data_IF_196363013106
#
_entry.id   IF_196363013106
#
_cell.length_a   1.000
_cell.length_b   1.000
_cell.length_c   1.000
_cell.angle_alpha   90.00
_cell.angle_beta   90.00
_cell.angle_gamma   90.00
#
_symmetry.space_group_name_H-M   'P 1'
#
loop_
_entity.id
_entity.type
_entity.pdbx_description
1 polymer ?
#
# COMPACT_ATOMS: atom_id res chain seq x y z
N UNK A 1 16.98 -26.22 9.04
CA UNK A 1 15.75 -26.36 8.51
C UNK A 1 14.82 -25.40 9.57
N UNK A 2 13.82 -23.99 9.12
CA UNK A 2 13.59 -23.54 9.74
C UNK A 2 12.36 -24.19 10.77
N UNK A 3 11.92 -24.00 11.60
CA UNK A 3 10.51 -24.26 12.55
C UNK A 3 9.33 -24.23 12.08
N UNK A 4 9.27 -23.57 10.33
CA UNK A 4 8.02 -23.04 10.26
C UNK A 4 7.74 -24.39 9.20
N UNK A 5 9.29 -24.56 8.94
CA UNK A 5 8.98 -25.70 7.52
C UNK A 5 8.95 -26.97 7.70
N UNK A 6 9.34 -27.35 8.55
CA UNK A 6 9.29 -29.05 9.69
C UNK A 6 7.38 -28.52 10.11
N UNK A 7 6.44 -27.78 10.55
CA UNK A 7 5.43 -27.62 10.39
C UNK A 7 4.14 -28.16 9.24
N UNK A 8 4.92 -28.23 8.15
CA UNK A 8 3.95 -28.15 7.31
C UNK A 8 3.69 -26.91 6.24
N UNK A 9 3.82 -25.95 7.05
CA UNK A 9 3.18 -24.59 6.61
C UNK A 9 3.82 -24.17 5.02
N UNK A 10 2.99 -23.55 4.39
CA UNK A 10 3.07 -22.97 2.85
C UNK A 10 2.80 -21.84 3.15
N UNK A 11 4.09 -20.31 3.53
CA UNK A 11 3.94 -19.51 4.15
C UNK A 11 5.01 -18.97 2.40
N UNK A 12 3.94 -17.79 2.44
CA UNK A 12 4.87 -16.36 1.70
C UNK A 12 4.93 -15.31 2.59
N UNK A 13 6.02 -14.50 2.64
CA UNK A 13 5.75 -13.15 3.62
C UNK A 13 6.99 -12.19 2.57
N UNK A 14 7.28 -10.99 2.95
CA UNK A 14 8.24 -10.49 1.88
C UNK A 14 9.56 -10.41 3.29
N UNK A 15 10.33 -10.22 3.19
CA UNK A 15 11.88 -9.74 3.89
C UNK A 15 12.17 -8.46 3.72
N UNK A 16 11.96 -8.22 4.88
CA UNK A 16 12.67 -6.66 5.13
C UNK A 16 14.18 -6.08 5.18
N UNK A 17 14.44 -4.96 4.50
CA UNK A 17 15.60 -4.50 4.16
C UNK A 17 16.43 -4.42 5.51
N UNK A 18 16.33 -4.46 6.56
CA UNK A 18 16.83 -4.08 7.58
C UNK A 18 17.59 -5.47 7.95
N UNK A 19 17.24 -6.77 7.46
CA UNK A 19 18.00 -7.86 7.57
C UNK A 19 19.18 -7.04 6.57
N UNK A 20 20.45 -8.01 6.99
CA UNK A 20 21.83 -7.45 6.04
C UNK A 20 22.17 -8.91 4.95
N UNK A 21 21.24 -9.69 5.19
CA UNK A 21 21.27 -10.70 4.41
C UNK A 21 20.05 -10.51 2.72
N UNK A 22 19.04 -9.70 3.72
CA UNK A 22 17.94 -9.51 2.60
C UNK A 22 18.97 -8.05 1.56
N UNK A 23 19.75 -7.30 2.64
CA UNK A 23 19.68 -6.12 1.42
C UNK A 23 20.97 -6.71 0.93
N UNK A 24 21.96 -7.69 0.84
CA UNK A 24 22.98 -8.02 0.08
C UNK A 24 22.42 -9.01 -0.98
N UNK A 25 20.96 -9.38 -1.19
CA UNK A 25 20.45 -9.98 -1.81
C UNK A 25 20.03 -9.49 -2.70
N UNK A 26 19.33 -8.17 -2.50
CA UNK A 26 18.86 -7.35 -3.18
C UNK A 26 19.60 -6.61 -4.05
N UNK A 27 21.13 -5.97 -3.17
CA UNK A 27 22.12 -5.82 -4.44
C UNK A 27 22.88 -5.92 -4.58
N UNK A 28 23.33 -7.63 -4.87
CA UNK A 28 23.68 -8.61 -5.54
C UNK A 28 22.29 -9.26 -7.11
N UNK A 29 21.31 -9.11 -6.84
CA UNK A 29 20.24 -9.44 -8.12
C UNK A 29 19.82 -8.25 -8.76
N UNK A 30 20.27 -8.50 -9.72
CA UNK A 30 19.97 -7.24 -11.13
C UNK A 30 18.36 -8.60 -11.59
N UNK A 31 17.25 -7.27 -11.76
CA UNK A 31 15.89 -7.77 -12.12
C UNK A 31 15.82 -7.00 -13.28
N UNK A 32 15.90 -7.53 -14.77
CA UNK A 32 15.87 -6.90 -16.10
C UNK A 32 14.71 -6.80 -16.39
N UNK A 33 14.34 -5.22 -17.14
CA UNK A 33 13.12 -4.93 -17.60
C UNK A 33 12.53 -5.82 -18.62
N UNK A 34 12.13 -7.06 -18.59
CA UNK A 34 11.70 -7.47 -19.93
C UNK A 34 10.05 -8.15 -19.69
N UNK A 35 9.88 -8.41 -21.04
CA UNK A 35 8.76 -9.36 -20.80
C UNK A 35 8.49 -11.11 -20.39
N UNK A 36 9.79 -11.64 -20.30
CA UNK A 36 9.72 -12.79 -19.47
C UNK A 36 10.11 -12.90 -17.99
N UNK A 37 10.14 -11.56 -17.49
CA UNK A 37 10.43 -11.06 -15.97
C UNK A 37 8.93 -10.30 -15.93
N UNK A 38 8.50 -9.99 -16.27
CA UNK A 38 7.35 -9.07 -16.41
C UNK A 38 5.99 -10.05 -15.65
N UNK A 39 5.59 -9.34 -14.45
CA UNK A 39 4.59 -10.35 -13.95
C UNK A 39 3.10 -9.74 -14.14
N UNK A 40 2.57 -8.26 -13.57
CA UNK A 40 1.96 -7.71 -13.97
C UNK A 40 1.86 -6.46 -13.67
N UNK A 41 0.63 -4.90 -13.97
CA UNK A 41 0.98 -3.75 -13.44
C UNK A 41 0.04 -3.89 -12.32
N UNK A 42 0.61 -3.05 -11.49
CA UNK A 42 0.22 -2.97 -9.96
C UNK A 42 -0.26 -1.73 -10.02
N UNK A 43 -0.85 -1.04 -8.91
CA UNK A 43 -1.60 0.54 -8.95
C UNK A 43 -0.67 1.58 -8.49
N UNK A 44 0.53 1.07 -8.40
CA UNK A 44 1.87 1.42 -8.04
C UNK A 44 3.26 1.47 -9.48
N UNK A 45 2.61 1.01 -10.30
CA UNK A 45 3.70 1.07 -11.30
C UNK A 45 3.62 -0.81 -11.82
N UNK A 46 4.71 -1.00 -12.65
CA UNK A 46 4.79 -2.17 -13.29
C UNK A 46 5.82 -3.10 -12.25
N UNK A 47 5.60 -4.55 -12.49
CA UNK A 47 6.21 -5.45 -11.43
C UNK A 47 7.03 -5.97 -11.83
N UNK A 48 8.44 -6.61 -12.17
CA UNK A 48 9.34 -7.35 -12.43
C UNK A 48 10.01 -8.10 -11.41
N UNK A 49 9.72 -9.74 -11.82
CA UNK A 49 10.56 -10.72 -10.75
C UNK A 49 11.66 -11.51 -11.51
N UNK A 50 12.09 -11.70 -10.30
CA UNK A 50 13.14 -12.84 -10.46
C UNK A 50 12.74 -14.05 -9.69
N UNK A 51 13.41 -15.47 -9.75
CA UNK A 51 13.94 -16.15 -8.52
C UNK A 51 15.18 -16.23 -8.59
N UNK A 52 16.10 -16.38 -7.40
CA UNK A 52 17.52 -16.64 -7.20
C UNK A 52 17.82 -17.14 -5.79
N UNK A 53 18.87 -17.94 -5.90
CA UNK A 53 18.98 -18.92 -4.50
C UNK A 53 20.68 -18.40 -3.94
N UNK A 54 20.22 -17.97 -2.59
CA UNK A 54 20.70 -17.13 -1.58
C UNK A 54 20.79 -17.54 -0.84
N UNK A 55 21.78 -16.95 0.21
CA UNK A 55 21.90 -17.67 2.11
C UNK A 55 20.47 -16.23 2.81
N UNK A 56 19.58 -16.99 3.42
CA UNK A 56 18.77 -15.90 3.87
C UNK A 56 18.12 -16.64 4.73
N UNK A 57 18.38 -16.64 6.87
CA UNK A 57 18.15 -17.30 8.01
C UNK A 57 19.42 -18.37 7.89
N UNK A 58 20.51 -17.84 7.48
CA UNK A 58 21.71 -19.49 7.89
C UNK A 58 21.54 -20.26 7.28
N UNK A 59 20.69 -20.18 5.72
CA UNK A 59 20.70 -21.47 5.37
C UNK A 59 20.39 -21.07 3.67
N UNK A 60 20.97 -21.49 2.66
CA UNK A 60 20.35 -21.18 1.16
C UNK A 60 19.11 -22.02 0.69
N UNK A 61 18.26 -20.46 0.54
CA UNK A 61 16.57 -20.51 0.36
C UNK A 61 16.62 -20.47 -1.16
N UNK A 62 15.85 -20.84 -1.92
CA UNK A 62 14.94 -19.80 -3.00
C UNK A 62 14.45 -18.80 -2.28
N UNK A 63 14.47 -17.63 -3.23
CA UNK A 63 13.86 -16.22 -2.77
C UNK A 63 13.49 -15.84 -3.94
N UNK A 64 12.64 -14.73 -4.12
CA UNK A 64 12.07 -13.81 -5.26
C UNK A 64 12.28 -12.74 -5.24
N UNK A 65 12.83 -12.11 -6.12
CA UNK A 65 13.63 -10.43 -6.24
C UNK A 65 12.24 -10.10 -7.16
N UNK A 66 11.57 -9.23 -6.72
CA UNK A 66 10.94 -8.13 -7.83
C UNK A 66 11.21 -6.43 -7.11
N UNK A 67 10.95 -6.35 -8.33
CA UNK A 67 11.30 -4.99 -8.85
C UNK A 67 10.24 -3.96 -9.42
N UNK A 68 9.71 -2.56 -8.72
CA UNK A 68 8.62 -1.91 -9.47
C UNK A 68 9.45 -0.63 -9.91
N UNK A 69 9.42 -0.35 -11.13
CA UNK A 69 9.82 0.17 -12.00
C UNK A 69 9.75 1.98 -11.76
N UNK A 70 8.55 2.05 -11.58
CA UNK A 70 7.81 3.27 -11.30
C UNK A 70 8.62 4.16 -9.64
N UNK A 71 8.28 2.66 -9.05
CA UNK A 71 8.89 3.27 -7.63
C UNK A 71 10.68 3.71 -7.67
N UNK A 72 11.10 2.97 -8.38
CA UNK A 72 12.86 2.73 -8.60
C UNK A 72 12.83 3.44 -9.39
N UNK A 73 12.20 4.21 -10.36
CA UNK A 73 12.23 5.63 -10.79
C UNK A 73 12.20 7.08 -10.02
N UNK A 74 10.86 7.18 -9.67
CA UNK A 74 10.79 8.49 -8.28
C UNK A 74 11.54 8.35 -7.25
N UNK A 75 12.36 6.97 -6.90
CA UNK A 75 13.73 6.89 -5.47
C UNK A 75 14.88 7.73 -6.45
N UNK A 76 15.13 7.44 -7.34
CA UNK A 76 16.22 7.19 -8.60
C UNK A 76 16.08 9.92 -8.16
N UNK A 77 14.85 9.87 -9.10
CA UNK A 77 14.60 11.28 -9.63
C UNK A 77 15.02 11.98 -7.71
N UNK A 78 13.96 11.69 -6.89
CA UNK A 78 13.89 12.18 -5.62
C UNK A 78 15.11 12.15 -5.09
N UNK A 79 16.14 11.23 -5.15
CA UNK A 79 17.81 11.15 -4.74
C UNK A 79 18.25 12.25 -5.38
N UNK A 80 18.37 12.48 -7.05
CA UNK A 80 19.02 13.30 -7.63
C UNK A 80 18.93 14.96 -7.54
N UNK A 81 17.10 15.38 -6.91
CA UNK A 81 16.60 16.45 -7.01
C UNK A 81 17.67 16.88 -5.74
N UNK A 82 17.66 15.59 -4.64
CA UNK A 82 18.36 16.62 -3.53
C UNK A 82 19.86 16.64 -3.70
N UNK A 83 20.55 16.31 -4.46
CA UNK A 83 22.03 15.92 -4.86
C UNK A 83 22.20 17.12 -5.72
N UNK A 84 20.75 17.47 -6.22
CA UNK A 84 21.90 18.71 -7.38
C UNK A 84 22.05 19.84 -6.52
N UNK A 85 20.24 20.13 -5.74
CA UNK A 85 20.24 20.90 -4.34
C UNK A 85 21.85 21.27 -3.57
N UNK A 86 21.99 20.42 -2.67
CA UNK A 86 22.81 20.73 -2.59
C UNK A 86 24.28 20.91 -3.25
N UNK A 87 24.20 20.77 -4.59
CA UNK A 87 25.82 20.58 -4.94
C UNK A 87 25.20 22.35 -5.55
N UNK A 88 24.36 23.07 -5.74
CA UNK A 88 23.81 24.29 -6.34
C UNK A 88 24.08 25.09 -4.68
N UNK A 89 23.90 25.07 -3.58
CA UNK A 89 24.11 25.62 -2.46
C UNK A 89 25.36 25.20 -2.03
N UNK A 90 26.86 24.14 -2.50
CA UNK A 90 27.63 24.26 -2.24
C UNK A 90 28.74 24.98 -3.01
N UNK A 91 28.17 25.07 -4.70
CA UNK A 91 28.81 26.02 -5.63
C UNK A 91 28.19 27.97 -5.26
N UNK A 92 27.35 28.05 -4.81
CA UNK A 92 26.85 29.38 -3.95
C UNK A 92 27.53 29.50 -2.48
N UNK A 93 27.95 28.49 -2.28
CA UNK A 93 28.76 28.51 -0.35
C UNK A 93 30.05 29.04 -0.75
N UNK A 94 30.80 28.22 -2.08
CA UNK A 94 31.68 28.57 -2.43
C UNK A 94 32.36 30.28 -3.11
N UNK A 95 31.24 30.83 -3.63
CA UNK A 95 31.40 31.84 -3.81
C UNK A 95 31.04 32.73 -2.85
N UNK A 96 30.38 33.14 -1.51
CA UNK A 96 29.79 33.70 -0.84
C UNK A 96 31.64 33.86 0.32
N UNK A 97 31.50 32.45 0.24
CA UNK A 97 32.83 32.03 1.47
C UNK A 97 34.18 32.45 1.64
N UNK A 98 34.56 33.18 0.47
CA UNK A 98 35.84 33.30 -0.15
C UNK A 98 36.90 34.18 1.13
N UNK A 99 35.89 34.81 1.92
CA UNK A 99 36.90 35.73 2.89
C UNK A 99 36.55 34.92 4.33
N UNK A 100 36.04 33.78 4.63
CA UNK A 100 35.69 33.43 6.07
C UNK A 100 36.84 32.07 5.99
N UNK A 101 36.91 31.82 7.31
CA UNK A 101 37.96 30.93 8.16
C UNK A 101 37.54 29.86 7.84
N UNK A 102 38.68 28.25 7.67
CA UNK A 102 37.84 27.38 7.41
C UNK A 102 37.28 26.14 8.09
N UNK A 103 37.69 26.95 9.37
CA UNK A 103 36.99 26.20 10.28
C UNK A 103 34.95 26.63 10.43
N UNK A 104 34.60 28.17 9.99
CA UNK A 104 33.51 27.83 9.43
C UNK A 104 32.90 27.82 8.04
N UNK A 105 33.72 27.58 7.35
CA UNK A 105 33.65 26.91 5.89
C UNK A 105 32.72 25.58 6.67
N UNK A 106 33.69 24.65 7.00
CA UNK A 106 33.69 23.29 7.64
C UNK A 106 32.11 23.13 8.23
N UNK A 107 31.72 23.89 9.38
CA UNK A 107 30.82 23.82 9.81
C UNK A 107 29.99 23.93 8.69
N UNK A 108 29.56 25.24 7.63
CA UNK A 108 28.43 25.56 6.95
C UNK A 108 28.84 24.10 5.68
N UNK A 109 29.79 23.90 5.12
CA UNK A 109 30.01 22.34 4.68
C UNK A 109 28.82 21.23 5.26
N UNK A 110 29.30 20.77 6.47
CA UNK A 110 28.44 19.94 7.63
C UNK A 110 26.84 19.74 7.12
N UNK A 111 26.38 21.59 7.53
CA UNK A 111 25.17 22.12 7.55
C UNK A 111 24.40 21.52 6.01
N UNK A 112 25.14 22.13 5.01
CA UNK A 112 24.61 21.79 3.79
C UNK A 112 24.62 20.48 3.47
N UNK A 113 25.79 19.73 3.58
CA UNK A 113 25.17 18.20 3.09
C UNK A 113 24.77 17.52 4.08
N UNK A 114 25.06 17.56 5.32
CA UNK A 114 23.90 16.80 6.12
C UNK A 114 24.02 15.14 6.38
N UNK A 115 23.08 14.56 6.17
CA UNK A 115 23.04 13.26 6.11
C UNK A 115 23.36 12.58 4.43
N UNK A 116 24.16 13.11 3.43
CA UNK A 116 24.19 13.16 2.23
C UNK A 116 26.01 12.93 2.03
N UNK A 117 26.68 12.62 3.17
CA UNK A 117 27.81 13.11 3.05
C UNK A 117 28.50 11.22 2.43
N UNK A 118 27.91 10.12 2.75
CA UNK A 118 28.44 9.14 2.14
C UNK A 118 28.25 9.22 0.68
N UNK A 119 27.62 10.15 -0.34
CA UNK A 119 27.44 10.75 -1.55
C UNK A 119 28.24 12.00 -2.31
N UNK A 120 28.84 12.60 -1.15
CA UNK A 120 29.27 13.85 -2.14
C UNK A 120 30.78 13.96 -1.04
N UNK A 121 31.73 13.79 -1.70
CA UNK A 121 32.86 14.16 -1.42
C UNK A 121 33.21 15.84 -1.20
N UNK A 122 33.37 16.65 0.09
CA UNK A 122 34.25 17.96 0.30
C UNK A 122 35.44 18.10 0.22
N UNK A 123 36.28 18.90 0.06
CA UNK A 123 37.75 19.73 0.37
C UNK A 123 37.70 20.76 0.15
N UNK A 124 38.34 21.39 1.32
CA UNK A 124 38.65 22.57 1.57
C UNK A 124 40.26 23.31 0.48
N UNK A 125 40.55 23.76 -0.21
CA UNK A 125 42.08 24.06 -0.10
C UNK A 125 42.04 25.46 -0.55
N UNK A 126 43.14 25.95 -0.10
CA UNK A 126 43.46 27.44 0.02
C UNK A 126 44.88 27.75 -0.99
N UNK A 127 44.31 28.43 -1.58
CA UNK A 127 45.30 28.92 -3.05
C UNK A 127 45.50 31.00 -2.42
N UNK A 128 46.59 31.10 -2.22
CA UNK A 128 47.01 32.86 -2.32
C UNK A 128 46.01 33.63 -1.49
N UNK A 129 45.40 33.35 -0.32
CA UNK A 129 44.35 34.07 0.47
C UNK A 129 43.20 33.39 0.51
N UNK A 130 42.90 32.61 -0.26
CA UNK A 130 41.29 32.65 -0.51
C UNK A 130 40.84 31.25 -0.17
N UNK A 131 39.98 30.56 0.38
CA UNK A 131 40.19 29.32 0.57
C UNK A 131 38.68 28.77 -0.61
N UNK A 132 38.84 28.00 -0.96
CA UNK A 132 37.43 27.33 -2.19
C UNK A 132 37.18 26.00 -2.08
N UNK A 133 36.03 25.76 -2.17
CA UNK A 133 35.40 24.74 -1.88
C UNK A 133 35.97 23.73 -3.11
N UNK A 134 36.12 22.57 -3.36
CA UNK A 134 36.29 21.38 -4.18
C UNK A 134 35.54 19.87 -3.90
N UNK A 135 34.37 20.17 -4.60
CA UNK A 135 33.59 19.32 -4.48
C UNK A 135 32.89 18.14 -5.40
N UNK A 136 32.52 16.97 -5.43
CA UNK A 136 32.29 15.95 -6.32
C UNK A 136 31.93 14.83 -5.79
N UNK A 137 30.47 14.67 -6.53
CA UNK A 137 29.26 13.31 -6.17
C UNK A 137 30.63 11.75 -6.33
N UNK A 138 30.03 11.34 -4.98
CA UNK A 138 30.86 10.06 -5.37
C UNK A 138 29.82 9.09 -6.09
N UNK A 139 29.90 8.85 -7.36
CA UNK A 139 29.24 8.08 -8.51
C UNK A 139 29.32 6.80 -8.57
N UNK A 140 29.94 6.08 -7.26
CA UNK A 140 29.67 4.50 -7.12
C UNK A 140 29.20 4.39 -6.13
N UNK A 141 28.74 5.36 -5.09
CA UNK A 141 27.93 5.17 -3.74
C UNK A 141 26.23 5.51 -4.57
N UNK A 142 26.79 6.59 -5.19
CA UNK A 142 25.14 6.80 -5.73
C UNK A 142 24.96 5.20 -6.30
N UNK A 143 25.70 4.80 -7.72
CA UNK A 143 25.52 3.69 -8.33
C UNK A 143 24.96 2.72 -7.35
N UNK A 144 25.86 2.47 -6.15
CA UNK A 144 25.22 1.37 -5.40
C UNK A 144 23.91 0.86 -4.98
N UNK A 145 23.57 2.69 -4.26
CA UNK A 145 22.39 3.08 -3.39
C UNK A 145 21.36 2.42 -4.38
N UNK A 146 21.23 3.05 -6.02
CA UNK A 146 20.26 2.87 -7.08
C UNK A 146 20.10 1.17 -7.17
N UNK A 147 21.25 0.52 -7.11
CA UNK A 147 20.68 -1.05 -7.17
C UNK A 147 19.93 -1.46 -6.63
N UNK A 148 19.41 -0.93 -5.14
CA UNK A 148 18.60 -1.20 -3.93
C UNK A 148 16.97 -0.46 -4.18
N UNK A 149 16.54 0.13 -5.30
CA UNK A 149 16.07 1.06 -5.71
C UNK A 149 14.84 0.07 -6.21
N UNK A 150 13.44 0.68 -5.50
CA UNK A 150 12.35 0.06 -6.35
C UNK A 150 12.20 -1.55 -5.92
N UNK A 151 13.68 -2.41 -5.74
CA UNK A 151 13.86 -3.54 -5.26
C UNK A 151 13.01 -4.15 -4.37
N UNK A 152 12.43 -5.49 -3.78
CA UNK A 152 11.95 -6.31 -2.32
C UNK A 152 12.40 -7.86 -2.69
N UNK A 153 12.29 -8.10 -1.35
CA UNK A 153 12.95 -9.58 -1.51
C UNK A 153 11.58 -10.48 -0.85
N UNK A 154 10.68 -11.52 -1.55
CA UNK A 154 9.95 -12.49 -0.83
C UNK A 154 10.66 -13.78 -0.64
N UNK A 155 10.03 -14.04 0.09
CA UNK A 155 10.70 -16.02 0.61
C UNK A 155 8.89 -16.27 0.58
N UNK A 156 9.25 -17.67 0.01
CA UNK A 156 8.19 -18.39 0.18
C UNK A 156 8.79 -20.19 0.56
N UNK A 157 8.02 -20.88 1.12
CA UNK A 157 8.09 -22.13 1.38
C UNK A 157 8.12 -23.60 0.61
N UNK A 158 6.96 -22.91 -0.38
CA UNK A 158 6.35 -23.61 -1.73
C UNK A 158 7.63 -23.05 -2.89
N UNK A 159 8.36 -23.55 -3.24
CA UNK A 159 9.54 -23.90 -4.59
C UNK A 159 8.79 -24.43 -5.62
N UNK A 160 7.50 -24.85 -5.51
CA UNK A 160 7.18 -24.88 -6.87
C UNK A 160 5.97 -23.60 -7.69
N UNK A 161 6.10 -23.08 -6.90
CA UNK A 161 5.53 -21.73 -7.75
C UNK A 161 6.76 -20.63 -8.23
N UNK A 162 6.12 -20.31 -9.15
CA UNK A 162 6.86 -19.61 -9.80
C UNK A 162 6.99 -17.99 -9.83
N UNK A 163 7.84 -17.15 -9.84
CA UNK A 163 8.22 -15.80 -9.09
C UNK A 163 6.74 -15.29 -9.78
N UNK A 164 6.43 -15.57 -10.54
CA UNK A 164 5.07 -15.06 -11.01
C UNK A 164 3.65 -14.88 -9.97
N UNK A 165 3.94 -16.21 -9.75
CA UNK A 165 2.54 -16.57 -8.71
C UNK A 165 2.72 -16.44 -6.98
N UNK A 166 4.52 -16.15 -6.74
CA UNK A 166 4.61 -15.97 -5.56
C UNK A 166 4.18 -14.57 -5.13
N UNK A 167 4.54 -13.54 -6.23
CA UNK A 167 4.29 -12.11 -5.96
C UNK A 167 3.07 -11.87 -6.38
N UNK A 168 2.01 -12.46 -7.26
CA UNK A 168 0.48 -12.36 -6.93
C UNK A 168 0.08 -12.86 -6.02
N UNK A 169 0.30 -13.81 -5.37
CA UNK A 169 -0.34 -14.23 -4.25
C UNK A 169 0.06 -13.25 -2.88
N UNK A 170 1.11 -12.64 -2.58
CA UNK A 170 1.86 -11.35 -1.76
C UNK A 170 1.09 -10.45 -2.19
N UNK A 171 0.74 -10.08 -3.00
CA UNK A 171 0.15 -8.84 -3.27
C UNK A 171 -1.57 -8.78 -3.06
N UNK A 172 -1.77 -10.02 -3.15
CA UNK A 172 -3.05 -11.04 -2.71
C UNK A 172 -3.44 -11.28 -1.53
N UNK A 173 -2.42 -11.25 -0.66
CA UNK A 173 -2.39 -11.17 0.80
C UNK A 173 -2.48 -9.23 1.32
N UNK A 174 -2.06 -8.65 0.69
CA UNK A 174 -2.52 -6.76 0.82
C UNK A 174 -4.13 -6.89 0.82
N UNK A 175 -4.41 -7.32 -0.22
CA UNK A 175 -6.16 -7.25 -0.22
C UNK A 175 -6.71 -7.57 1.32
N UNK A 176 -5.92 -8.90 1.45
CA UNK A 176 -6.94 -9.55 2.79
C UNK A 176 -6.47 -8.45 3.74
N UNK A 177 -5.55 -7.89 4.05
CA UNK A 177 -5.07 -7.00 4.98
C UNK A 177 -5.70 -5.59 4.87
N UNK A 178 -6.15 -5.31 3.81
CA UNK A 178 -7.10 -3.74 3.51
C UNK A 178 -8.12 -4.57 3.96
N UNK A 179 -9.10 -5.75 3.43
CA UNK A 179 -10.29 -6.36 4.09
C UNK A 179 -10.33 -6.18 5.38
N UNK A 180 -9.09 -6.60 6.44
CA UNK A 180 -9.10 -6.61 7.21
C UNK A 180 -9.19 -5.33 8.21
N UNK A 181 -8.58 -4.35 7.45
CA UNK A 181 -8.57 -2.77 7.87
C UNK A 181 -9.94 -2.13 7.50
N UNK A 182 -10.57 -2.59 6.46
CA UNK A 182 -11.92 -1.81 6.01
C UNK A 182 -12.67 -2.53 7.53
N UNK A 183 -12.97 -3.77 7.23
CA UNK A 183 -13.31 -3.97 8.81
C UNK A 183 -13.18 -3.55 10.29
N UNK A 184 -11.50 -3.39 10.25
CA UNK A 184 -11.48 -2.33 11.39
C UNK A 184 -12.21 -1.10 11.99
N UNK A 185 -11.89 -0.60 11.30
CA UNK A 185 -12.26 1.24 10.83
C UNK A 185 -13.83 1.80 9.77
N UNK A 186 -14.07 0.79 9.17
CA UNK A 186 -15.58 1.49 8.54
C UNK A 186 -16.26 0.47 9.30
N UNK A 187 -16.53 -0.67 9.87
CA UNK A 187 -17.64 -1.85 10.56
C UNK A 187 -17.18 -1.64 11.93
N UNK A 188 -16.70 -0.61 12.20
CA UNK A 188 -15.87 -0.36 14.14
C UNK A 188 -15.92 -1.90 14.56
N UNK A 189 -15.13 -2.59 14.11
CA UNK A 189 -14.32 -3.35 14.93
C UNK A 189 -13.37 -3.29 16.34
N UNK A 190 -13.90 -2.94 17.26
CA UNK A 190 -13.07 -2.20 18.57
C UNK A 190 -12.83 -3.86 18.68
N UNK A 191 -11.99 -3.85 19.51
CA UNK A 191 -11.37 -5.44 19.83
C UNK A 191 -12.55 -5.50 21.38
N UNK A 192 -13.98 -5.78 20.93
CA UNK A 192 -14.68 -6.08 22.02
C UNK A 192 -13.62 -7.73 22.77
N UNK A 193 -13.39 -7.10 23.84
CA UNK A 193 -12.62 -8.32 25.32
C UNK A 193 -13.89 -9.29 25.59
N UNK A 194 -14.21 -9.80 24.27
CA UNK A 194 -15.35 -11.54 24.67
C UNK A 194 -14.66 -12.09 25.41
N UNK A 195 -14.90 -12.23 26.42
CA UNK A 195 -13.72 -13.65 27.47
C UNK A 195 -14.58 -15.32 26.94
N UNK A 196 -14.88 -15.72 26.13
CA UNK A 196 -15.93 -16.62 25.66
C UNK A 196 -15.43 -17.13 24.55
N UNK A 197 -14.84 -18.33 23.86
CA UNK A 197 -14.77 -18.53 22.35
C UNK A 197 -16.15 -18.14 21.51
N UNK A 198 -17.43 -18.62 22.01
CA UNK A 198 -18.46 -18.90 21.03
C UNK A 198 -18.40 -17.44 21.10
N UNK A 199 -18.58 -16.32 21.62
CA UNK A 199 -18.75 -14.88 21.31
C UNK A 199 -18.09 -14.45 20.40
N UNK A 200 -16.68 -14.49 20.11
CA UNK A 200 -15.47 -14.52 19.21
C UNK A 200 -16.25 -14.81 18.02
N UNK A 201 -16.58 -16.35 17.96
CA UNK A 201 -16.64 -16.95 16.67
C UNK A 201 -18.36 -15.72 16.22
N UNK A 202 -19.26 -15.91 17.22
CA UNK A 202 -20.39 -15.15 16.36
C UNK A 202 -20.15 -13.99 16.08
N UNK A 203 -18.95 -13.21 17.02
CA UNK A 203 -19.15 -11.62 16.35
C UNK A 203 -18.35 -11.20 15.25
N UNK A 204 -17.34 -11.98 14.94
CA UNK A 204 -16.21 -12.53 13.79
C UNK A 204 -17.11 -12.64 12.51
N UNK A 205 -18.56 -13.62 12.72
CA UNK A 205 -19.16 -14.35 11.86
C UNK A 205 -19.90 -13.13 11.07
N UNK A 206 -20.70 -12.38 12.32
CA UNK A 206 -21.50 -11.37 11.63
C UNK A 206 -20.92 -10.19 11.19
N UNK A 207 -19.16 -9.75 11.55
CA UNK A 207 -18.60 -8.65 10.90
C UNK A 207 -17.96 -9.40 9.26
N UNK A 208 -17.90 -10.04 9.25
CA UNK A 208 -17.37 -11.29 7.93
C UNK A 208 -18.72 -11.30 6.91
N UNK A 209 -19.90 -11.52 7.78
CA UNK A 209 -21.69 -10.95 7.03
C UNK A 209 -21.84 -9.73 6.47
N UNK A 210 -21.04 -8.72 7.13
CA UNK A 210 -21.39 -7.35 6.76
C UNK A 210 -20.50 -7.04 6.09
N UNK A 211 -19.11 -7.27 6.20
CA UNK A 211 -18.25 -7.11 4.95
C UNK A 211 -18.56 -7.66 3.74
N UNK A 212 -18.94 -8.46 3.68
CA UNK A 212 -19.64 -9.61 2.34
C UNK A 212 -20.68 -8.67 1.85
N UNK A 213 -21.42 -8.57 2.33
CA UNK A 213 -22.92 -7.41 1.94
C UNK A 213 -22.30 -6.14 1.75
N UNK A 214 -21.05 -5.46 2.15
CA UNK A 214 -21.07 -3.93 1.96
C UNK A 214 -20.31 -4.27 0.51
N UNK A 215 -19.32 -5.49 0.01
CA UNK A 215 -18.60 -5.93 -0.91
C UNK A 215 -19.36 -6.00 -2.11
N UNK A 216 -20.27 -6.75 -1.46
CA UNK A 216 -21.62 -7.14 -2.98
C UNK A 216 -22.37 -5.91 -3.19
N UNK A 217 -22.47 -4.85 -2.43
CA UNK A 217 -23.05 -3.39 -2.72
C UNK A 217 -21.91 -2.59 -3.35
N UNK A 218 -20.51 -2.80 -2.89
CA UNK A 218 -19.75 -1.81 -3.63
C UNK A 218 -19.48 -2.11 -5.45
N UNK A 219 -19.22 -3.35 -5.54
CA UNK A 219 -19.32 -4.56 -6.61
C UNK A 219 -20.44 -4.14 -7.68
N UNK A 220 -21.94 -3.68 -6.93
CA UNK A 220 -22.74 -3.55 -7.93
C UNK A 220 -22.69 -2.08 -7.90
N UNK A 221 -22.54 -1.13 -7.60
CA UNK A 221 -22.36 0.42 -7.78
C UNK A 221 -21.27 0.44 -8.44
N UNK A 222 -20.26 -0.12 -8.58
CA UNK A 222 -18.88 -0.24 -9.48
C UNK A 222 -19.07 -0.15 -11.22
N UNK A 223 -20.36 -0.93 -11.70
CA UNK A 223 -20.79 -1.53 -12.70
C UNK A 223 -21.71 -0.77 -12.90
N UNK A 224 -21.97 0.14 -12.15
CA UNK A 224 -22.60 1.79 -12.83
C UNK A 224 -22.18 2.66 -13.58
N UNK A 225 -21.32 2.86 -12.02
CA UNK A 225 -20.17 3.99 -12.25
C UNK A 225 -19.17 3.64 -12.92
N UNK A 226 -17.96 4.42 -13.85
CA UNK A 226 -16.60 4.32 -14.39
C UNK A 226 -16.09 5.42 -13.39
N UNK A 227 -16.39 5.31 -12.49
CA UNK A 227 -15.68 6.38 -11.35
C UNK A 227 -14.94 5.70 -10.26
N UNK A 228 -13.48 6.11 -10.11
CA UNK A 228 -12.81 5.16 -9.03
C UNK A 228 -13.03 5.33 -7.94
N UNK A 229 -14.32 6.17 -7.16
CA UNK A 229 -14.82 6.48 -5.20
C UNK A 229 -15.59 5.81 -5.13
N UNK A 230 -15.53 4.57 -5.28
CA UNK A 230 -16.48 3.66 -4.95
C UNK A 230 -17.25 3.53 -3.55
N UNK A 231 -16.16 3.65 -2.56
CA UNK A 231 -16.45 3.84 -1.04
C UNK A 231 -17.40 4.71 -1.14
N UNK A 232 -16.95 5.81 -1.20
CA UNK A 232 -17.71 7.17 -0.60
C UNK A 232 -19.24 6.99 -1.31
N UNK A 233 -19.61 6.34 -2.62
CA UNK A 233 -20.85 6.51 -3.52
C UNK A 233 -21.40 5.37 -2.10
N UNK A 234 -20.68 4.02 -1.79
CA UNK A 234 -21.40 2.98 -1.17
C UNK A 234 -21.96 3.66 -0.17
N UNK A 235 -21.10 4.41 0.75
CA UNK A 235 -21.57 4.90 2.64
C UNK A 235 -22.23 6.07 2.40
N UNK A 236 -22.37 7.44 1.35
CA UNK A 236 -23.38 8.50 1.38
C UNK A 236 -24.70 7.69 0.86
N UNK A 237 -24.67 5.91 0.10
CA UNK A 237 -26.03 5.46 -0.28
C UNK A 237 -26.62 4.77 1.09
N UNK A 238 -25.84 4.42 1.99
CA UNK A 238 -26.23 3.74 2.98
C UNK A 238 -26.52 4.60 3.98
N UNK A 239 -25.79 5.77 3.75
CA UNK A 239 -26.52 6.96 5.24
C UNK A 239 -28.02 7.57 4.59
N UNK A 240 -28.08 7.62 2.92
CA UNK A 240 -29.26 7.82 2.97
C UNK A 240 -30.43 6.47 2.55
N UNK A 241 -30.29 5.58 2.77
CA UNK A 241 -30.76 4.62 3.20
C UNK A 241 -31.35 4.51 4.58
N UNK A 242 -30.08 4.84 5.73
CA UNK A 242 -30.57 4.51 7.09
C UNK A 242 -31.61 5.50 7.51
N UNK A 243 -32.07 6.69 6.68
CA UNK A 243 -33.25 7.43 6.96
C UNK A 243 -34.26 7.21 6.76
N UNK A 244 -34.60 6.05 6.14
CA UNK A 244 -35.86 5.78 5.60
C UNK A 244 -36.25 4.80 6.47
N UNK A 245 -37.68 5.51 6.98
CA UNK A 245 -38.65 4.66 7.98
C UNK A 245 -39.61 3.89 7.51
N UNK A 246 -40.08 2.91 7.94
CA UNK A 246 -40.51 2.04 7.78
C UNK A 246 -41.81 2.42 8.85
N UNK A 247 -42.99 2.78 7.59
CA UNK A 247 -44.20 2.75 8.66
C UNK A 247 -45.28 1.92 8.21
N UNK A 248 -46.21 1.74 9.24
CA UNK A 248 -47.16 0.63 9.06
C UNK A 248 -48.63 1.14 9.51
N UNK A 249 -49.12 1.36 8.11
CA UNK A 249 -50.99 2.33 8.77
C UNK A 249 -52.12 1.14 8.36
N UNK A 250 -52.89 1.16 9.48
CA UNK A 250 -53.91 0.33 9.58
C UNK A 250 -55.24 1.25 8.98
N UNK A 251 -55.90 0.66 7.92
CA UNK A 251 -57.10 1.61 7.20
C UNK A 251 -58.30 0.49 7.48
N UNK A 252 -58.89 0.39 8.00
CA UNK A 252 -60.15 -0.66 8.02
C UNK A 252 -59.34 -1.72 8.76
N UNK A 253 -59.42 -2.72 7.54
CA UNK A 253 -58.87 -3.96 7.30
C UNK A 253 -57.68 -3.92 6.42
N UNK A 254 -57.05 -3.13 5.90
CA UNK A 254 -56.25 -2.45 4.90
C UNK A 254 -55.05 -2.11 5.85
N UNK A 255 -53.47 -3.08 6.29
CA UNK A 255 -52.36 -2.87 6.30
C UNK A 255 -51.74 -2.21 5.24
N UNK A 256 -51.30 -1.10 5.47
CA UNK A 256 -49.97 -0.51 4.03
C UNK A 256 -49.08 -0.35 4.64
N UNK A 257 -47.83 -0.83 4.21
CA UNK A 257 -46.65 -0.32 4.39
C UNK A 257 -45.89 0.61 3.55
N UNK A 258 -45.57 2.02 4.18
CA UNK A 258 -45.34 2.58 3.61
C UNK A 258 -43.31 3.00 4.22
N UNK A 259 -42.49 3.33 3.28
CA UNK A 259 -41.42 3.66 3.58
C UNK A 259 -41.04 5.33 3.44
N UNK A 260 -40.47 6.33 4.46
CA UNK A 260 -40.61 7.67 4.55
C UNK A 260 -39.20 8.00 4.07
N UNK A 261 -39.10 9.66 3.80
CA UNK A 261 -37.47 9.33 3.51
C UNK A 261 -36.67 8.82 2.29
N UNK A 262 -37.53 7.76 1.38
CA UNK A 262 -36.77 7.45 0.01
C UNK A 262 -36.82 8.35 -0.81
N UNK A 263 -35.69 8.73 -1.00
CA UNK A 263 -34.93 9.65 -1.74
C UNK A 263 -35.38 9.55 -3.66
N UNK A 264 -36.17 9.86 -4.22
CA UNK A 264 -35.61 9.09 -5.93
C UNK A 264 -34.63 8.96 -6.21
N UNK A 265 -33.26 9.60 -6.00
CA UNK A 265 -32.34 8.95 -5.80
C UNK A 265 -31.88 7.67 -5.75
N UNK A 266 -31.67 7.43 -4.18
CA UNK A 266 -32.03 6.35 -3.74
C UNK A 266 -32.57 5.30 -4.22
N UNK A 267 -34.05 5.70 -4.98
CA UNK A 267 -34.66 4.33 -5.33
C UNK A 267 -34.33 4.19 -7.05
N UNK A 268 -34.02 5.19 -7.67
CA UNK A 268 -33.53 5.07 -8.86
C UNK A 268 -31.91 3.89 -8.59
N UNK A 269 -31.22 3.96 -7.83
CA UNK A 269 -30.41 3.51 -7.15
C UNK A 269 -30.32 1.90 -7.07
N UNK A 270 -31.42 1.72 -6.10
CA UNK A 270 -32.34 0.47 -5.75
C UNK A 270 -32.38 -0.58 -7.01
N UNK A 271 -33.14 0.14 -8.29
CA UNK A 271 -33.44 -0.38 -8.97
C UNK A 271 -32.26 -0.50 -10.15
N UNK A 272 -31.27 0.16 -10.53
CA UNK A 272 -30.11 -0.17 -10.81
C UNK A 272 -29.40 -1.14 -10.47
N UNK A 273 -28.90 -1.06 -8.89
CA UNK A 273 -28.45 -2.35 -8.50
C UNK A 273 -29.73 -3.47 -8.56
N UNK A 274 -30.60 -3.63 -9.16
CA UNK A 274 -31.20 -4.71 -9.02
C UNK A 274 -32.12 -5.49 -7.97
N UNK A 275 -31.98 -4.46 -7.44
CA UNK A 275 -33.45 -4.77 -5.57
C UNK A 275 -34.50 -3.48 -5.28
N UNK A 276 -35.05 -3.61 -6.85
CA UNK A 276 -36.41 -2.58 -6.88
C UNK A 276 -37.49 -3.12 -5.95
N UNK A 277 -37.56 -4.25 -5.39
CA UNK A 277 -38.68 -4.67 -4.28
C UNK A 277 -38.42 -4.09 -3.24
N UNK A 278 -37.18 -4.20 -2.81
CA UNK A 278 -36.28 -3.77 -1.47
C UNK A 278 -37.35 -3.56 -0.56
N UNK A 279 -37.88 -1.61 -1.22
CA UNK A 279 -38.47 -0.78 -0.22
C UNK A 279 -39.66 -0.48 -0.85
N UNK A 280 -40.43 -1.33 -1.80
CA UNK A 280 -41.58 -1.46 -2.00
C UNK A 280 -43.11 -1.04 -1.51
N UNK A 281 -44.39 -0.22 -1.18
CA UNK A 281 -45.18 0.21 -0.68
C UNK A 281 -46.05 -1.28 -0.80
N UNK A 282 -46.76 -2.20 0.06
CA UNK A 282 -47.55 -2.94 -0.15
C UNK A 282 -48.55 -2.84 1.03
N UNK A 283 -49.60 -3.61 0.14
CA UNK A 283 -50.94 -3.42 0.66
C UNK A 283 -51.01 -5.06 1.17
N UNK A 284 -51.87 -5.14 2.50
CA UNK A 284 -51.95 -6.59 2.83
C UNK A 284 -53.19 -6.56 3.70
N UNK A 285 -53.81 -7.39 3.21
CA UNK A 285 -55.40 -7.35 3.77
C UNK A 285 -55.05 -8.04 5.23
N UNK A 286 -55.55 -7.52 6.42
CA UNK A 286 -55.99 -8.51 7.87
C UNK A 286 -57.04 -9.18 7.70
N UNK A 287 -57.28 -10.76 7.16
CA UNK A 287 -58.43 -11.28 7.79
C UNK A 287 -58.40 -11.88 8.95
N UNK A 288 -57.90 -11.35 10.17
CA UNK A 288 -57.64 -11.84 11.61
C UNK A 288 -59.26 -11.23 11.65
N UNK A 289 -60.04 -10.62 11.35
CA UNK A 289 -61.55 -10.39 12.13
C UNK A 289 -62.56 -11.12 11.48
#
# INVERSE_FOLDING_TARGET
MGMIELAGWKLICGIPKTLKEAKNIIDSTDVPLNPATFVHKSRTGHIYAIRTRDQLFDMERSVVVYTNQERRTSKINAHNEVLAYIGEELNALSEKGKDWSEASLHKAIKTVVGSWDDYISTRVKRKRNSPRIEWKYKSQEIAAAERSYGKYLLFSTDESLSPDEVVKAYFEKDFVEKVFRTLKTSEEIEPVRHRLERRIRVYIFVCVLAYRLLADLKWRLQKLSEHKNVWHEADAFLHDLERVERVQVRLGHQVKIWHLNLTGKSRRTLEMIGFKELLKETIEVDFKL
#
